data_IF_581227822261
#
_entry.id   IF_581227822261
#
_cell.length_a   1.000
_cell.length_b   1.000
_cell.length_c   1.000
_cell.angle_alpha   90.00
_cell.angle_beta   90.00
_cell.angle_gamma   90.00
#
_symmetry.space_group_name_H-M   'P 1'
#
loop_
_entity.id
_entity.type
_entity.pdbx_description
1 polymer ?
#
# COMPACT_ATOMS: atom_id res chain seq x y z
N UNK A 1 -0.93 26.63 0.22
CA UNK A 1 -0.37 24.88 0.40
C UNK A 1 -0.97 24.51 -1.04
N UNK A 2 -0.74 24.55 -1.99
CA UNK A 2 -1.15 23.37 -3.22
C UNK A 2 -1.75 22.20 -2.80
N UNK A 3 -2.89 22.07 -3.58
CA UNK A 3 -3.46 20.60 -3.17
C UNK A 3 -2.58 19.30 -3.84
N UNK A 4 -2.70 18.23 -3.64
CA UNK A 4 -2.23 17.40 -4.46
C UNK A 4 -2.30 17.12 -5.59
N UNK A 5 -3.63 17.77 -6.25
CA UNK A 5 -4.39 17.54 -6.84
C UNK A 5 -3.90 18.43 -8.08
N UNK A 6 -3.46 19.66 -7.14
CA UNK A 6 -2.88 20.71 -8.24
C UNK A 6 -1.32 20.54 -8.21
N UNK A 7 -0.67 19.87 -7.30
CA UNK A 7 0.55 19.50 -7.95
C UNK A 7 0.54 18.59 -8.66
N UNK A 8 -0.28 17.83 -9.28
CA UNK A 8 -0.46 16.70 -10.07
C UNK A 8 -0.58 17.61 -11.72
N UNK A 9 -1.45 18.35 -11.14
CA UNK A 9 -1.27 19.59 -12.36
C UNK A 9 -0.50 20.21 -13.12
N UNK A 10 0.35 20.73 -12.25
CA UNK A 10 1.82 21.14 -12.13
C UNK A 10 3.07 19.95 -12.55
N UNK A 11 2.83 18.94 -12.35
CA UNK A 11 3.46 17.88 -12.76
C UNK A 11 3.16 17.53 -14.46
N UNK A 12 2.07 17.71 -14.71
CA UNK A 12 1.52 17.14 -15.86
C UNK A 12 2.21 18.41 -16.72
N UNK A 13 2.44 19.48 -16.52
CA UNK A 13 3.00 21.05 -17.21
C UNK A 13 4.61 20.27 -17.57
N UNK A 14 5.57 19.99 -16.77
CA UNK A 14 6.84 19.77 -16.45
C UNK A 14 6.95 20.11 -15.39
N UNK A 15 6.41 20.99 -14.22
CA UNK A 15 6.88 21.53 -13.03
C UNK A 15 7.90 20.08 -12.20
N UNK A 16 8.97 20.03 -12.41
CA UNK A 16 9.73 19.29 -11.39
C UNK A 16 9.71 19.08 -10.25
N UNK A 17 8.93 20.76 -9.58
CA UNK A 17 9.49 20.78 -8.50
C UNK A 17 7.92 20.36 -7.46
N UNK A 18 7.06 20.35 -8.18
CA UNK A 18 5.77 19.50 -8.26
C UNK A 18 5.85 18.06 -7.72
N UNK A 19 6.82 17.26 -8.38
CA UNK A 19 7.02 16.09 -8.25
C UNK A 19 7.82 15.69 -6.85
N UNK A 20 8.66 16.69 -7.00
CA UNK A 20 9.28 16.70 -5.51
C UNK A 20 9.02 16.68 -4.25
N UNK A 21 7.46 17.54 -4.47
CA UNK A 21 6.51 17.96 -3.40
C UNK A 21 6.00 16.57 -3.14
N UNK A 22 5.78 16.39 -4.19
CA UNK A 22 4.85 15.04 -3.66
C UNK A 22 5.07 13.68 -2.87
N UNK A 23 6.72 13.88 -4.01
CA UNK A 23 7.66 12.75 -3.19
C UNK A 23 7.74 12.81 -1.63
N UNK A 24 8.44 14.09 -0.98
CA UNK A 24 7.80 14.30 0.00
C UNK A 24 6.85 14.32 0.85
N UNK A 25 5.78 14.00 0.64
CA UNK A 25 4.54 13.68 1.02
C UNK A 25 4.33 12.52 1.31
N UNK A 26 4.59 11.76 0.23
CA UNK A 26 3.76 10.20 -0.08
C UNK A 26 5.40 9.22 0.12
N UNK A 27 6.79 10.01 0.40
CA UNK A 27 7.67 9.01 0.72
C UNK A 27 7.71 7.67 2.02
N UNK A 28 7.27 8.29 3.49
CA UNK A 28 7.01 7.45 4.34
C UNK A 28 5.39 6.40 4.05
N UNK A 29 4.45 7.22 3.69
CA UNK A 29 3.12 6.45 3.10
C UNK A 29 3.34 5.76 2.18
N UNK A 30 3.52 5.76 1.24
CA UNK A 30 4.23 4.49 -0.26
C UNK A 30 4.62 3.24 0.29
N UNK A 31 5.86 4.09 1.17
CA UNK A 31 6.77 2.83 1.24
C UNK A 31 6.70 2.09 2.21
N UNK A 32 5.92 2.55 3.35
CA UNK A 32 5.22 1.97 4.36
C UNK A 32 4.12 0.83 3.90
N UNK A 33 3.01 1.39 3.17
CA UNK A 33 2.36 0.63 2.09
C UNK A 33 3.45 -1.04 1.41
N UNK A 34 3.75 -0.25 0.57
CA UNK A 34 4.67 -1.66 -0.38
C UNK A 34 5.45 -2.12 0.80
N UNK A 35 6.01 -2.15 1.94
CA UNK A 35 6.87 -2.81 2.79
C UNK A 35 6.17 -3.88 3.66
N UNK A 36 4.31 -3.26 3.80
CA UNK A 36 3.82 -4.41 4.18
C UNK A 36 3.27 -5.08 3.36
N UNK A 37 3.02 -5.25 2.06
CA UNK A 37 2.80 -6.25 1.16
C UNK A 37 3.50 -6.53 0.76
N UNK A 38 4.99 -6.73 0.69
CA UNK A 38 5.44 -7.64 0.43
C UNK A 38 6.92 -7.84 1.38
N UNK A 39 6.43 -7.73 2.34
CA UNK A 39 7.27 -8.10 3.42
C UNK A 39 8.81 -7.60 3.70
N UNK A 40 9.12 -6.31 3.02
CA UNK A 40 9.85 -5.82 2.91
C UNK A 40 11.10 -5.83 1.56
N UNK A 41 10.57 -7.18 0.26
CA UNK A 41 11.29 -7.01 -0.92
C UNK A 41 10.66 -6.08 -1.48
N UNK A 42 11.56 -6.07 -2.51
CA UNK A 42 11.59 -4.91 -3.53
C UNK A 42 11.03 -3.54 -3.10
N UNK A 43 10.92 -3.17 -2.23
CA UNK A 43 10.27 -1.78 -2.15
C UNK A 43 10.53 -0.89 -2.35
N UNK A 44 11.89 -0.63 -2.97
CA UNK A 44 12.27 0.81 -3.48
C UNK A 44 12.22 0.08 -5.03
N UNK A 45 12.38 -1.01 -5.53
CA UNK A 45 11.69 -0.99 -7.30
C UNK A 45 10.70 -0.68 -7.33
N UNK A 46 9.34 -1.14 -6.22
CA UNK A 46 7.89 -1.09 -6.29
C UNK A 46 7.28 0.55 -6.42
N UNK A 47 8.43 1.01 -5.22
CA UNK A 47 8.42 2.63 -5.00
C UNK A 47 8.54 3.37 -6.34
N UNK A 48 9.92 3.21 -6.93
CA UNK A 48 10.36 4.00 -8.08
C UNK A 48 9.37 3.59 -9.07
N UNK A 49 8.71 2.91 -9.56
CA UNK A 49 7.82 2.30 -10.16
C UNK A 49 6.24 2.50 -10.02
N UNK A 50 5.75 2.58 -9.23
CA UNK A 50 4.86 3.57 -8.77
C UNK A 50 5.05 4.56 -9.32
N UNK A 51 6.22 5.46 -8.78
CA UNK A 51 6.20 7.13 -9.46
C UNK A 51 6.53 7.47 -11.09
N UNK A 52 7.00 6.22 -11.62
CA UNK A 52 7.09 6.07 -13.27
C UNK A 52 5.72 6.41 -13.52
N UNK A 53 4.62 5.86 -13.15
CA UNK A 53 3.94 5.51 -13.63
C UNK A 53 3.28 6.86 -13.07
N UNK A 54 2.99 7.27 -12.01
CA UNK A 54 2.65 8.58 -12.19
C UNK A 54 2.98 9.62 -13.06
N UNK A 55 3.74 9.83 -12.90
CA UNK A 55 4.75 10.64 -13.89
C UNK A 55 4.19 10.92 -15.04
N UNK A 56 4.39 9.49 -15.83
CA UNK A 56 3.79 9.24 -17.31
C UNK A 56 2.27 9.44 -17.22
N UNK A 57 1.42 9.63 -15.97
CA UNK A 57 -0.35 9.07 -16.29
C UNK A 57 -0.40 10.51 -15.89
N UNK A 58 -0.41 11.29 -15.38
CA UNK A 58 -0.25 12.75 -14.82
C UNK A 58 -1.01 13.77 -15.93
N UNK A 59 -0.57 14.07 -16.92
CA UNK A 59 -1.34 14.51 -18.24
C UNK A 59 -2.94 13.93 -18.26
N UNK A 60 -3.45 13.21 -17.71
CA UNK A 60 -4.74 12.22 -17.69
C UNK A 60 -5.25 12.20 -16.31
N UNK A 61 -4.46 12.35 -15.35
CA UNK A 61 -5.17 12.44 -14.28
C UNK A 61 -6.84 13.25 -14.27
N UNK A 62 -7.51 12.54 -13.44
CA UNK A 62 -8.98 13.40 -13.26
C UNK A 62 -8.86 14.32 -12.08
N UNK A 63 -8.75 15.43 -11.98
CA UNK A 63 -8.57 16.61 -11.08
C UNK A 63 -9.63 16.49 -9.99
N UNK A 64 -10.98 15.92 -10.55
CA UNK A 64 -11.80 15.59 -9.77
C UNK A 64 -12.06 14.24 -8.70
N UNK A 65 -10.93 13.47 -9.01
CA UNK A 65 -10.53 12.60 -7.86
C UNK A 65 -9.29 12.58 -7.29
N UNK A 66 -9.14 11.84 -5.92
CA UNK A 66 -8.05 12.31 -4.91
C UNK A 66 -6.88 11.99 -5.10
N UNK A 67 -5.68 12.79 -5.63
CA UNK A 67 -4.71 11.89 -5.92
C UNK A 67 -4.29 10.93 -5.28
N UNK A 68 -4.36 10.55 -3.76
CA UNK A 68 -3.89 9.56 -2.80
C UNK A 68 -4.61 8.11 -3.58
N UNK A 69 -5.95 8.04 -3.65
CA UNK A 69 -6.52 7.03 -4.14
C UNK A 69 -5.59 6.52 -5.12
N UNK A 70 -5.72 7.61 -6.21
CA UNK A 70 -5.02 7.10 -7.93
C UNK A 70 -3.44 6.32 -7.38
N UNK A 71 -3.05 7.34 -6.46
CA UNK A 71 -1.48 6.55 -6.00
C UNK A 71 -1.36 5.49 -5.56
N UNK A 72 -2.08 5.23 -4.55
CA UNK A 72 -2.64 3.59 -3.91
C UNK A 72 -3.19 2.55 -4.37
N UNK A 73 -4.04 3.43 -5.82
CA UNK A 73 -4.59 2.29 -6.91
C UNK A 73 -3.57 1.93 -7.84
N UNK A 74 -2.39 2.02 -8.26
CA UNK A 74 -1.50 2.17 -9.02
C UNK A 74 -0.31 0.98 -7.95
N UNK A 75 -0.04 1.24 -6.98
CA UNK A 75 0.82 0.53 -5.63
C UNK A 75 0.12 -0.81 -5.38
N UNK A 76 -1.11 -0.39 -5.35
CA UNK A 76 -1.69 -2.02 -5.04
C UNK A 76 -1.39 -3.13 -6.21
N UNK A 77 -2.20 -2.43 -7.26
CA UNK A 77 -2.27 -3.35 -8.95
C UNK A 77 -0.45 -3.59 -9.17
N UNK A 78 0.60 -2.97 -8.94
CA UNK A 78 2.41 -3.42 -8.56
C UNK A 78 2.29 -3.95 -7.62
N UNK A 79 1.88 -4.26 -6.60
CA UNK A 79 2.00 -5.18 -5.33
C UNK A 79 1.33 -6.42 -6.07
N UNK A 80 -0.01 -6.74 -6.41
CA UNK A 80 -0.57 -7.90 -7.07
C UNK A 80 0.56 -8.18 -8.35
N UNK A 81 0.88 -7.70 -9.28
CA UNK A 81 1.81 -8.04 -10.03
C UNK A 81 2.89 -8.71 -9.56
N UNK A 82 3.60 -8.26 -8.54
CA UNK A 82 4.51 -8.57 -7.40
C UNK A 82 4.61 -10.09 -7.44
N UNK A 83 3.37 -10.23 -6.33
CA UNK A 83 2.90 -11.21 -6.06
C UNK A 83 2.82 -12.59 -7.32
N UNK A 84 2.09 -12.24 -8.14
CA UNK A 84 1.52 -13.15 -9.14
C UNK A 84 3.23 -13.49 -9.46
N UNK A 85 4.20 -12.67 -10.35
CA UNK A 85 5.38 -13.14 -10.66
C UNK A 85 6.59 -13.98 -9.44
N UNK A 86 6.03 -13.96 -8.28
CA UNK A 86 7.04 -14.23 -7.42
C UNK A 86 6.31 -15.79 -7.12
N UNK A 87 5.22 -15.88 -7.26
CA UNK A 87 4.42 -17.76 -7.67
C UNK A 87 4.96 -18.23 -8.30
N UNK A 88 5.40 -18.05 -10.04
CA UNK A 88 5.40 -18.13 -10.75
C UNK A 88 6.74 -18.91 -10.58
N UNK A 89 7.53 -17.93 -9.67
CA UNK A 89 9.67 -18.27 -9.17
C UNK A 89 9.88 -18.95 -7.79
N UNK A 90 8.61 -19.57 -7.35
CA UNK A 90 8.78 -19.90 -6.29
C UNK A 90 9.47 -21.67 -5.90
N UNK A 91 10.85 -21.03 -5.61
CA UNK A 91 12.07 -21.94 -5.28
C UNK A 91 13.07 -21.03 -4.90
N UNK A 92 12.70 -21.01 -3.43
CA UNK A 92 14.07 -20.41 -2.83
C UNK A 92 13.88 -18.96 -2.37
N UNK A 93 13.42 -18.70 -1.15
CA UNK A 93 14.17 -17.57 -0.52
C UNK A 93 14.05 -17.23 1.25
N UNK A 94 14.71 -18.15 2.05
CA UNK A 94 14.29 -17.81 3.77
C UNK A 94 14.32 -16.03 3.91
N UNK A 95 13.11 -16.03 4.54
CA UNK A 95 12.44 -15.01 5.13
C UNK A 95 14.01 -13.85 5.65
N UNK A 96 14.98 -12.98 5.11
CA UNK A 96 15.35 -11.60 6.02
C UNK A 96 14.34 -10.90 5.69
N UNK A 97 13.54 -10.55 6.94
CA UNK A 97 12.42 -9.96 7.03
C UNK A 97 13.52 -8.20 7.78
N UNK A 98 14.38 -7.62 6.66
CA UNK A 98 14.70 -6.50 6.87
C UNK A 98 13.70 -5.08 6.83
N UNK A 99 13.42 -5.11 7.72
CA UNK A 99 12.61 -3.78 8.10
C UNK A 99 12.89 -2.52 7.95
N UNK A 100 12.44 -1.57 7.40
CA UNK A 100 12.80 -0.15 6.85
C UNK A 100 13.52 0.09 7.98
N UNK A 101 14.51 1.00 7.84
CA UNK A 101 15.15 1.78 9.26
C UNK A 101 14.36 3.02 10.15
N UNK A 102 13.09 3.11 9.42
CA UNK A 102 12.31 3.85 10.27
C UNK A 102 11.13 3.70 10.61
N UNK A 103 10.50 2.33 10.66
CA UNK A 103 9.45 1.77 11.01
C UNK A 103 9.95 1.23 12.45
N UNK A 104 9.23 2.04 13.48
CA UNK A 104 9.73 1.46 14.82
C UNK A 104 10.03 -0.11 15.20
N UNK A 105 11.06 -0.49 15.23
CA UNK A 105 11.23 -1.77 15.76
C UNK A 105 10.62 -2.15 17.52
N UNK A 106 9.35 -1.62 17.41
CA UNK A 106 8.79 -2.10 18.46
C UNK A 106 8.19 -4.00 18.40
N UNK A 107 8.98 -5.10 19.45
CA UNK A 107 8.39 -6.29 19.44
C UNK A 107 6.97 -6.74 18.66
N UNK A 108 6.20 -5.46 19.10
CA UNK A 108 4.41 -5.76 19.18
C UNK A 108 4.86 -4.84 17.47
N UNK A 109 5.49 -4.36 17.18
CA UNK A 109 5.12 -4.47 15.41
C UNK A 109 5.54 -4.81 14.34
N UNK A 110 6.92 -6.11 14.77
CA UNK A 110 7.12 -7.01 14.33
C UNK A 110 5.98 -8.53 14.01
N UNK A 111 5.38 -7.97 15.25
CA UNK A 111 4.38 -9.25 15.28
C UNK A 111 3.05 -8.77 14.43
N UNK A 112 2.47 -7.58 14.98
CA UNK A 112 1.84 -6.86 13.83
C UNK A 112 1.87 -7.59 12.34
N UNK A 113 3.33 -7.33 11.54
CA UNK A 113 3.64 -7.86 10.72
C UNK A 113 3.61 -9.08 10.11
N UNK A 114 4.33 -9.88 11.21
CA UNK A 114 3.97 -11.42 10.88
C UNK A 114 2.25 -11.81 10.78
N UNK A 115 1.47 -11.62 11.80
CA UNK A 115 0.11 -11.49 12.01
C UNK A 115 -0.46 -11.22 10.35
N UNK A 116 -0.38 -10.19 9.58
CA UNK A 116 -0.74 -9.29 8.46
C UNK A 116 -0.08 -10.39 7.57
N UNK A 117 0.67 -11.04 7.46
CA UNK A 117 1.24 -11.78 6.03
C UNK A 117 0.46 -13.41 6.30
N UNK A 118 0.03 -13.52 7.42
CA UNK A 118 -0.81 -14.97 7.67
C UNK A 118 -1.93 -14.30 6.91
N UNK A 119 -3.14 -13.38 6.90
CA UNK A 119 -4.39 -12.75 5.92
C UNK A 119 -3.94 -13.50 4.55
N UNK A 120 -4.97 -13.79 4.02
CA UNK A 120 -5.25 -13.41 2.45
C UNK A 120 -4.86 -12.35 1.80
N UNK A 121 -4.14 -11.85 0.70
CA UNK A 121 -4.02 -11.14 0.37
C UNK A 121 -5.00 -10.18 0.19
N UNK A 122 -6.43 -10.27 -0.58
CA UNK A 122 -7.65 -9.24 -0.27
C UNK A 122 -7.80 -8.48 1.38
N UNK A 123 -8.05 -9.70 2.06
CA UNK A 123 -8.34 -9.29 3.28
C UNK A 123 -7.14 -7.91 4.18
N UNK A 124 -5.89 -8.52 3.30
CA UNK A 124 -4.33 -7.84 4.14
C UNK A 124 -4.34 -6.05 3.08
N UNK A 125 -4.92 -6.64 2.30
CA UNK A 125 -5.28 -4.86 1.74
C UNK A 125 -6.20 -4.38 2.60
N UNK A 126 -7.08 -4.49 2.92
CA UNK A 126 -8.27 -4.00 3.75
C UNK A 126 -7.86 -3.16 5.17
N UNK A 127 -7.17 -4.37 5.50
CA UNK A 127 -6.44 -3.91 6.78
C UNK A 127 -5.56 -2.62 6.62
N UNK A 128 -4.70 -2.45 5.81
CA UNK A 128 -3.83 -1.69 5.49
C UNK A 128 -4.18 -0.41 5.50
N UNK A 129 -4.77 -0.32 4.01
CA UNK A 129 -5.31 0.68 3.85
C UNK A 129 -6.24 1.40 4.71
N UNK A 130 -7.62 0.76 5.53
CA UNK A 130 -8.12 1.45 6.70
C UNK A 130 -7.43 1.58 7.74
N UNK A 131 -6.39 0.68 8.38
CA UNK A 131 -5.59 0.98 9.78
C UNK A 131 -4.71 1.32 9.58
N UNK A 132 -3.60 1.42 8.71
CA UNK A 132 -2.31 2.28 8.97
C UNK A 132 -2.30 3.45 8.01
N UNK A 133 -2.96 3.72 7.00
CA UNK A 133 -3.12 4.12 6.12
C UNK A 133 -4.61 5.84 6.12
N UNK A 134 -5.44 5.00 7.30
CA UNK A 134 -6.67 6.01 7.51
C UNK A 134 -7.99 6.46 6.31
N UNK A 135 -7.74 5.52 5.79
CA UNK A 135 -8.52 5.68 4.86
C UNK A 135 -10.48 4.98 5.13
N UNK A 136 -11.47 5.68 4.45
CA UNK A 136 -12.30 5.47 5.11
C UNK A 136 -13.06 4.05 4.46
N UNK A 137 -14.03 3.34 4.48
CA UNK A 137 -14.26 2.39 3.12
C UNK A 137 -14.68 2.55 2.14
N UNK A 138 -15.20 4.07 1.81
CA UNK A 138 -15.40 4.73 0.60
C UNK A 138 -13.94 4.45 -0.17
N UNK A 139 -12.84 5.18 0.31
CA UNK A 139 -11.67 5.30 -0.15
C UNK A 139 -11.11 4.18 -0.16
N UNK A 140 -11.17 3.19 0.33
CA UNK A 140 -10.82 1.62 0.43
C UNK A 140 -11.23 0.94 -1.12
N UNK A 141 -12.56 1.34 -1.09
CA UNK A 141 -13.21 0.50 -2.11
C UNK A 141 -12.39 1.59 -3.55
N UNK A 142 -12.58 2.74 -3.41
CA UNK A 142 -12.13 3.36 -4.62
C UNK A 142 -10.15 3.08 -4.96
N UNK A 143 -10.11 2.78 -4.20
CA UNK A 143 -8.36 2.02 -4.37
C UNK A 143 -8.36 1.38 -4.80
N UNK A 144 -9.14 -0.05 -4.49
CA UNK A 144 -9.19 -1.05 -4.91
C UNK A 144 -10.10 -2.07 -5.76
N UNK A 145 -10.83 -1.04 -6.82
CA UNK A 145 -12.05 -1.25 -7.48
C UNK A 145 -12.71 -1.88 -7.27
N UNK A 146 -13.66 -2.01 -5.97
CA UNK A 146 -14.61 -3.11 -5.21
C UNK A 146 -15.16 -2.02 -4.88
N UNK A 147 -16.70 -2.55 -4.81
CA UNK A 147 -17.70 -2.71 -3.98
C UNK A 147 -17.64 -2.10 -2.58
N UNK A 148 -17.73 -1.34 -1.81
CA UNK A 148 -17.92 -0.56 -0.28
C UNK A 148 -18.24 -2.16 0.76
N UNK A 149 -19.44 -2.89 0.19
CA UNK A 149 -19.91 -4.01 0.94
C UNK A 149 -19.27 -5.40 0.86
N UNK A 150 -17.93 -5.44 -0.18
CA UNK A 150 -16.87 -6.03 -0.55
C UNK A 150 -15.64 -5.82 0.69
N UNK A 151 -15.59 -4.25 0.85
CA UNK A 151 -14.49 -4.04 2.08
C UNK A 151 -14.82 -4.39 2.90
N UNK A 152 -16.47 -3.96 3.64
CA UNK A 152 -17.21 -4.14 4.73
C UNK A 152 -16.97 -5.99 5.06
N UNK A 153 -16.99 -6.22 4.22
CA UNK A 153 -17.35 -8.36 4.06
C UNK A 153 -15.47 -8.91 4.64
N UNK A 154 -14.68 -8.21 3.64
CA UNK A 154 -12.90 -8.51 3.46
C UNK A 154 -12.45 -8.14 5.19
N UNK A 155 -13.15 -6.89 5.57
CA UNK A 155 -12.87 -6.28 6.43
C UNK A 155 -13.58 -7.51 8.39
N UNK A 156 -14.68 -7.36 7.52
CA UNK A 156 -15.45 -8.15 9.05
C UNK A 156 -14.27 -10.08 9.17
N UNK A 157 -14.01 -10.58 7.78
CA UNK A 157 -13.13 -11.34 8.11
C UNK A 157 -12.11 -11.41 8.46
N UNK A 158 -11.24 -10.22 8.07
CA UNK A 158 -9.75 -10.04 8.67
C UNK A 158 -9.86 -10.17 10.24
N UNK A 159 -10.68 -9.13 10.34
CA UNK A 159 -10.60 -8.95 12.07
C UNK A 159 -10.95 -10.42 12.85
N UNK A 160 -11.78 -11.20 12.24
CA UNK A 160 -11.67 -12.68 12.90
C UNK A 160 -11.26 -13.18 12.58
N UNK A 161 -10.02 -13.64 11.82
CA UNK A 161 -8.99 -14.49 11.66
C UNK A 161 -8.12 -13.47 12.55
N UNK A 162 -7.55 -12.48 12.34
CA UNK A 162 -6.90 -12.00 13.06
C UNK A 162 -6.81 -12.11 14.82
N UNK A 163 -8.09 -12.18 15.14
CA UNK A 163 -8.30 -12.40 16.50
C UNK A 163 -8.38 -13.74 17.20
N UNK A 164 -8.70 -14.73 15.94
CA UNK A 164 -8.05 -16.16 16.19
C UNK A 164 -6.55 -16.86 16.34
N UNK A 165 -5.90 -15.89 15.41
CA UNK A 165 -4.60 -16.06 15.34
C UNK A 165 -3.64 -15.91 17.02
N UNK A 166 -4.23 -14.39 17.09
CA UNK A 166 -3.62 -14.12 18.03
C UNK A 166 -3.61 -14.95 19.72
N UNK A 167 -5.34 -15.07 19.95
CA UNK A 167 -5.51 -16.61 20.64
C UNK A 167 -4.76 -17.68 20.32
N UNK A 168 -4.23 -18.05 19.33
CA UNK A 168 -3.28 -19.48 19.44
C UNK A 168 -2.10 -19.10 19.78
N UNK A 169 -1.41 -17.87 19.36
CA UNK A 169 -0.28 -17.32 20.05
C UNK A 169 -0.14 -16.74 21.73
N UNK A 170 -1.11 -16.76 22.47
CA UNK A 170 -0.99 -17.04 23.63
C UNK A 170 -1.43 -18.31 23.84
N UNK A 171 -1.49 -19.44 23.71
CA UNK A 171 -1.62 -20.54 24.28
C UNK A 171 0.00 -21.62 24.47
#
# INVERSE_FOLDING_TARGET
>A
MATDEDLVGDLARGDERALRELLGRYERPLSSFIYRHTAGRDVEDLYQETWLRVVRGAARFDPAKRFSTWLFHIAVNLCRDWHRRGRVSTQSLENDLAAPPQLGRSEAALDAGRLLLQLPEPQREVVILRFYHDLTEEEVAAVLDCPKGTVQSRLHNALARLSALVREEDR
#
